data_IF_431551080016
#
_entry.id   IF_431551080016
#
_cell.length_a   1.000
_cell.length_b   1.000
_cell.length_c   1.000
_cell.angle_alpha   90.00
_cell.angle_beta   90.00
_cell.angle_gamma   90.00
#
_symmetry.space_group_name_H-M   'P 1'
#
loop_
_entity.id
_entity.type
_entity.pdbx_description
1 polymer ?
#
# COMPACT_ATOMS: atom_id res chain seq x y z
N UNK A 1 65.71 17.34 -5.17
CA UNK A 1 64.57 16.38 -5.31
C UNK A 1 63.99 16.16 -4.17
N UNK A 2 62.90 16.76 -3.53
CA UNK A 2 61.81 17.21 -2.62
C UNK A 2 60.59 17.61 -3.49
N UNK A 3 59.91 16.17 -2.91
CA UNK A 3 58.61 16.05 -3.44
C UNK A 3 57.88 16.88 -2.82
N UNK A 4 56.99 17.66 -3.73
CA UNK A 4 56.06 18.42 -3.02
C UNK A 4 54.49 18.18 -2.85
N UNK A 5 54.52 17.34 -0.99
CA UNK A 5 53.72 16.95 -0.40
C UNK A 5 52.32 17.98 -0.11
N UNK A 6 52.57 19.04 -0.70
CA UNK A 6 51.08 19.90 -0.59
C UNK A 6 50.09 19.93 -1.78
N UNK A 7 50.23 19.16 -2.84
CA UNK A 7 49.32 18.54 -3.95
C UNK A 7 48.56 17.87 -3.66
N UNK A 8 48.12 16.83 -2.70
CA UNK A 8 47.53 15.44 -2.30
C UNK A 8 46.60 15.76 -1.25
N UNK A 9 46.42 17.29 -0.85
CA UNK A 9 45.93 17.90 0.69
C UNK A 9 44.40 18.34 0.45
N UNK A 10 44.59 18.82 -1.01
CA UNK A 10 43.76 19.46 -1.66
C UNK A 10 42.30 19.05 -2.17
N UNK A 11 42.67 17.44 -2.32
CA UNK A 11 41.42 17.16 -3.03
C UNK A 11 40.36 16.60 -2.16
N UNK A 12 40.35 16.86 -0.62
CA UNK A 12 39.27 16.38 0.03
C UNK A 12 38.29 17.27 0.43
N UNK A 13 38.16 18.28 -0.24
CA UNK A 13 37.08 19.45 0.18
C UNK A 13 35.96 20.12 -0.46
N UNK A 14 36.19 19.63 -1.68
CA UNK A 14 34.83 20.13 -2.87
C UNK A 14 33.74 18.98 -3.21
N UNK A 15 33.38 18.11 -2.39
CA UNK A 15 32.05 16.89 -2.97
C UNK A 15 30.87 16.75 -2.28
N UNK A 16 30.85 18.19 -1.68
CA UNK A 16 30.30 17.66 -0.45
C UNK A 16 29.05 18.71 -0.69
N UNK A 17 28.39 18.70 -1.93
CA UNK A 17 26.83 18.40 -2.20
C UNK A 17 26.15 17.23 -1.53
N UNK A 18 25.96 17.76 -0.54
CA UNK A 18 25.82 16.65 0.87
C UNK A 18 24.73 15.31 0.66
N UNK A 19 25.35 14.26 0.63
CA UNK A 19 24.79 13.05 0.48
C UNK A 19 23.46 12.68 1.28
N UNK A 20 23.53 13.70 2.63
CA UNK A 20 22.31 13.26 3.30
C UNK A 20 20.78 13.97 2.94
N UNK A 21 21.06 15.37 2.37
CA UNK A 21 20.00 15.68 1.22
C UNK A 21 19.78 15.07 0.18
N UNK A 22 20.37 14.50 -0.63
CA UNK A 22 20.21 13.43 -1.56
C UNK A 22 19.62 12.26 -0.93
N UNK A 23 19.51 11.86 0.02
CA UNK A 23 19.18 10.63 0.58
C UNK A 23 17.93 10.90 1.54
N UNK A 24 17.63 12.15 1.80
CA UNK A 24 15.76 12.59 2.26
C UNK A 24 15.13 12.50 0.59
N UNK A 25 15.46 12.94 -0.24
CA UNK A 25 15.11 12.61 -1.35
C UNK A 25 15.12 11.15 -2.50
N UNK A 26 15.43 9.91 -1.69
CA UNK A 26 15.44 8.67 -2.44
C UNK A 26 14.64 8.35 -2.14
N UNK A 27 13.81 7.45 -3.44
CA UNK A 27 12.93 7.06 -4.06
C UNK A 27 12.80 6.23 -3.22
N UNK A 28 11.49 5.94 -1.99
CA UNK A 28 11.55 5.04 -1.10
C UNK A 28 9.85 4.86 -0.81
N UNK A 29 8.83 3.56 -1.08
CA UNK A 29 7.44 3.61 -1.26
C UNK A 29 6.93 3.27 0.21
N UNK A 30 8.28 3.49 1.45
CA UNK A 30 7.96 2.76 2.67
C UNK A 30 6.47 3.39 3.54
N UNK A 31 6.63 5.05 3.46
CA UNK A 31 5.67 5.52 4.09
C UNK A 31 4.38 5.65 2.94
N UNK A 32 3.87 5.61 1.42
CA UNK A 32 3.35 5.07 0.51
C UNK A 32 2.27 3.85 1.18
N UNK A 33 3.40 2.69 1.29
CA UNK A 33 3.10 1.33 1.92
C UNK A 33 2.61 1.24 3.53
N UNK A 34 2.91 2.10 4.35
CA UNK A 34 2.61 1.97 5.10
C UNK A 34 0.62 2.78 5.60
N UNK A 35 0.33 3.49 4.90
CA UNK A 35 -0.40 4.31 4.42
C UNK A 35 -1.90 2.97 3.89
N UNK A 36 -1.31 2.64 2.74
CA UNK A 36 -1.77 1.37 2.21
C UNK A 36 -2.60 0.18 3.59
N UNK A 37 -1.99 0.30 4.18
CA UNK A 37 -2.21 -1.16 4.89
C UNK A 37 -2.59 -0.41 6.34
N UNK A 38 -2.48 0.76 6.52
CA UNK A 38 -3.38 1.14 7.85
C UNK A 38 -4.93 2.51 7.77
N UNK A 39 -5.52 2.26 6.14
CA UNK A 39 -6.70 2.58 5.17
C UNK A 39 -6.35 4.61 5.35
N UNK A 40 -5.45 5.19 6.53
CA UNK A 40 -4.73 6.34 6.74
C UNK A 40 -3.85 6.83 7.60
N UNK A 41 -3.35 8.02 7.93
CA UNK A 41 -2.32 8.21 8.64
C UNK A 41 -2.60 8.34 9.82
N UNK A 42 -1.72 7.80 10.75
CA UNK A 42 -1.88 8.42 12.15
C UNK A 42 -1.08 9.75 11.94
N UNK A 43 -1.78 11.10 13.38
CA UNK A 43 -1.09 11.91 13.32
C UNK A 43 0.33 12.15 13.97
N UNK A 44 0.77 10.84 14.41
CA UNK A 44 2.00 10.29 14.95
C UNK A 44 2.98 10.22 13.63
N UNK A 45 2.62 9.68 12.63
CA UNK A 45 2.71 9.35 11.29
C UNK A 45 3.97 10.91 11.13
N UNK A 46 3.28 11.90 11.61
CA UNK A 46 3.85 13.17 11.00
C UNK A 46 5.12 13.14 11.78
N UNK A 47 5.82 12.58 13.07
CA UNK A 47 7.25 12.34 13.32
C UNK A 47 8.08 11.41 12.26
N UNK A 48 7.25 10.61 11.83
CA UNK A 48 8.09 9.23 11.23
C UNK A 48 9.08 9.95 9.88
N UNK A 49 9.96 10.77 10.15
CA UNK A 49 10.67 11.11 9.16
C UNK A 49 12.12 10.15 8.69
N UNK A 50 11.05 9.51 7.26
CA UNK A 50 12.50 8.51 6.75
C UNK A 50 12.49 8.84 4.65
N UNK A 51 13.14 8.59 4.18
CA UNK A 51 13.39 8.89 2.85
C UNK A 51 12.01 8.88 2.00
N UNK A 52 11.98 10.10 0.82
CA UNK A 52 10.70 9.65 -0.24
C UNK A 52 9.21 10.40 0.58
N UNK A 53 9.42 11.40 1.39
CA UNK A 53 8.41 11.70 2.23
C UNK A 53 7.31 12.55 0.56
N UNK A 54 7.76 12.97 -0.09
CA UNK A 54 6.78 13.67 -1.10
C UNK A 54 6.35 12.54 -1.86
N UNK A 55 6.49 11.28 -1.82
CA UNK A 55 5.43 10.08 -2.09
C UNK A 55 4.53 9.58 -1.53
N UNK A 56 4.52 10.43 -0.58
CA UNK A 56 3.26 9.37 0.32
C UNK A 56 1.67 9.55 -0.86
N UNK A 57 1.13 10.40 -1.49
CA UNK A 57 -0.10 11.20 -1.94
C UNK A 57 0.24 9.79 -2.93
N UNK A 58 1.51 8.85 -3.57
CA UNK A 58 0.94 8.39 -4.42
C UNK A 58 0.74 6.75 -4.31
N UNK A 59 0.42 6.45 -3.18
CA UNK A 59 0.02 5.42 -2.44
C UNK A 59 -0.91 4.66 -2.97
N UNK A 60 -1.85 5.34 -3.87
CA UNK A 60 -2.58 4.66 -4.85
C UNK A 60 -1.98 3.68 -6.10
N UNK A 61 -0.98 4.25 -6.79
CA UNK A 61 -0.31 3.89 -7.46
C UNK A 61 0.50 2.60 -7.14
N UNK A 62 0.64 2.31 -6.25
CA UNK A 62 1.41 1.04 -5.64
C UNK A 62 0.62 -0.60 -6.02
N UNK A 63 -1.24 -0.10 -6.71
CA UNK A 63 -1.44 -1.71 -7.03
C UNK A 63 -1.36 -2.17 -8.67
N UNK A 64 0.14 -1.28 -9.23
CA UNK A 64 0.29 -0.58 -10.94
C UNK A 64 -1.20 -0.89 -11.71
N UNK A 65 -2.41 -0.41 -11.03
CA UNK A 65 -3.70 -0.20 -12.14
C UNK A 65 -4.10 -1.72 -11.81
N UNK A 66 -3.88 -2.17 -11.23
CA UNK A 66 -4.50 -3.18 -11.89
C UNK A 66 -6.12 -3.30 -11.31
N UNK A 67 -7.25 -3.82 -12.09
CA UNK A 67 -8.49 -3.62 -11.52
C UNK A 67 -8.66 -5.48 -11.90
N UNK A 68 -8.93 -6.42 -10.64
CA UNK A 68 -8.86 -7.64 -10.55
C UNK A 68 -10.45 -8.11 -10.56
N UNK A 69 -10.62 -9.48 -11.87
CA UNK A 69 -12.08 -9.33 -12.02
C UNK A 69 -12.03 -9.94 -10.25
N UNK A 70 -13.40 -10.18 -10.07
CA UNK A 70 -13.84 -10.48 -9.00
C UNK A 70 -15.41 -11.04 -9.02
N UNK A 71 -15.26 -12.48 -8.34
CA UNK A 71 -16.84 -13.15 -8.59
C UNK A 71 -17.52 -13.19 -6.94
N UNK A 72 -18.91 -12.84 -6.76
CA UNK A 72 -19.54 -13.37 -5.77
C UNK A 72 -20.09 -14.91 -6.17
N UNK A 73 -19.54 -15.85 -5.21
CA UNK A 73 -19.80 -17.01 -5.70
C UNK A 73 -20.77 -17.55 -4.88
N UNK A 74 -22.02 -16.50 -3.97
CA UNK A 74 -22.72 -16.66 -3.55
C UNK A 74 -24.20 -16.59 -4.57
N UNK A 75 -23.73 -15.50 -5.03
CA UNK A 75 -24.98 -14.50 -5.80
C UNK A 75 -24.60 -14.66 -7.51
N UNK A 76 -23.48 -15.06 -7.82
CA UNK A 76 -23.14 -15.16 -9.21
C UNK A 76 -22.49 -13.79 -10.15
N UNK A 77 -22.55 -12.82 -9.37
CA UNK A 77 -22.34 -11.61 -9.97
C UNK A 77 -21.06 -11.31 -10.13
N UNK A 78 -20.53 -10.99 -11.15
CA UNK A 78 -19.06 -10.59 -11.58
C UNK A 78 -18.86 -9.25 -11.75
N UNK A 79 -17.82 -8.48 -10.91
CA UNK A 79 -17.46 -6.96 -10.77
C UNK A 79 -16.13 -6.84 -10.87
N UNK A 80 -15.27 -5.47 -10.75
CA UNK A 80 -14.10 -6.05 -10.29
C UNK A 80 -13.47 -5.11 -8.74
N UNK A 81 -12.80 -5.46 -8.39
CA UNK A 81 -12.32 -4.75 -7.31
C UNK A 81 -11.17 -3.37 -7.18
N UNK A 82 -12.05 -2.81 -7.29
CA UNK A 82 -11.89 -1.02 -7.47
C UNK A 82 -10.83 -0.21 -6.30
N UNK A 83 -10.94 -1.00 -5.40
CA UNK A 83 -9.96 -0.63 -4.24
C UNK A 83 -8.56 -0.72 -4.68
N UNK A 84 -7.60 0.25 -4.88
CA UNK A 84 -6.33 0.07 -4.98
C UNK A 84 -5.27 -0.52 -3.84
N UNK A 85 -5.77 -0.57 -2.62
CA UNK A 85 -5.27 -0.50 -0.97
C UNK A 85 -5.80 -2.28 -0.69
N UNK A 86 -6.86 -2.29 -1.33
CA UNK A 86 -7.25 -4.20 -1.32
C UNK A 86 -6.24 -5.16 -2.37
N UNK A 87 -6.10 -4.46 -3.48
CA UNK A 87 -5.74 -4.85 -4.78
C UNK A 87 -3.84 -5.16 -4.41
N UNK A 88 -3.41 -4.34 -4.01
CA UNK A 88 -1.76 -4.19 -3.45
C UNK A 88 -1.94 -5.03 -2.45
N UNK A 89 -2.75 -5.37 -0.87
CA UNK A 89 -2.17 -6.48 -0.47
C UNK A 89 -2.60 -7.64 -0.65
N UNK A 90 -3.67 -8.01 -1.23
CA UNK A 90 -4.16 -9.20 -2.87
C UNK A 90 -2.85 -9.67 -3.25
N UNK A 91 -2.59 -8.62 -4.01
CA UNK A 91 -0.81 -8.94 -4.96
C UNK A 91 0.14 -9.52 -3.95
N UNK A 92 0.47 -9.01 -2.87
CA UNK A 92 1.71 -9.18 -1.66
C UNK A 92 1.04 -10.26 -1.09
N UNK A 93 -0.41 -10.61 -0.76
CA UNK A 93 -0.04 -12.49 0.13
C UNK A 93 -0.46 -13.67 -1.05
N UNK A 94 -1.14 -13.00 -2.09
CA UNK A 94 -1.18 -14.13 -3.39
C UNK A 94 0.24 -14.78 -3.82
N UNK A 95 -0.18 -16.17 -4.30
CA UNK A 95 1.12 -16.68 -5.11
C UNK A 95 0.59 -17.52 -6.15
N UNK A 96 1.53 -17.30 -7.32
CA UNK A 96 0.94 -18.36 -8.18
C UNK A 96 1.13 -19.23 -8.32
N UNK A 97 -0.32 -19.79 -9.11
CA UNK A 97 -1.12 -21.42 -8.78
C UNK A 97 -1.67 -21.58 -7.50
N UNK A 98 -1.56 -20.89 -6.49
CA UNK A 98 -2.37 -21.09 -5.06
C UNK A 98 -3.54 -20.55 -4.59
N UNK A 99 -4.35 -20.83 -4.20
CA UNK A 99 -5.78 -20.47 -3.83
C UNK A 99 -5.07 -20.24 -2.07
N UNK A 100 -4.80 -18.63 -1.84
CA UNK A 100 -4.89 -17.59 -0.97
C UNK A 100 -6.38 -17.32 -0.35
N UNK A 101 -6.77 -17.87 0.77
CA UNK A 101 -8.08 -17.51 1.40
C UNK A 101 -7.83 -16.37 2.29
N UNK A 102 -8.99 -15.23 2.79
CA UNK A 102 -8.56 -14.07 3.77
C UNK A 102 -9.69 -14.04 4.15
N UNK A 103 -10.55 -13.53 5.83
CA UNK A 103 -11.39 -13.59 5.99
C UNK A 103 -11.42 -12.04 6.38
N UNK A 104 -12.55 -11.19 6.14
CA UNK A 104 -12.68 -9.67 6.55
C UNK A 104 -13.56 -10.10 8.07
N UNK A 105 -13.01 -9.38 8.95
CA UNK A 105 -13.85 -8.83 10.25
C UNK A 105 -13.79 -7.62 10.61
N UNK A 106 -14.42 -7.20 11.72
CA UNK A 106 -14.31 -5.76 12.26
C UNK A 106 -13.32 -5.89 12.71
N UNK A 107 -12.51 -4.45 12.52
CA UNK A 107 -11.79 -4.15 13.78
C UNK A 107 -11.41 -4.18 15.01
N UNK A 108 -11.36 -4.89 15.79
CA UNK A 108 -11.28 -5.28 17.49
C UNK A 108 -10.03 -4.37 17.55
N UNK A 109 -10.18 -4.20 18.93
CA UNK A 109 -9.03 -3.03 19.39
C UNK A 109 -7.33 -3.80 18.93
N UNK A 110 -7.15 -4.83 18.54
CA UNK A 110 -5.97 -5.06 18.00
C UNK A 110 -5.09 -4.00 16.88
N UNK A 111 -6.33 -3.30 16.17
CA UNK A 111 -6.04 -1.94 15.81
C UNK A 111 -4.85 -1.16 16.43
N UNK A 112 -5.08 -0.94 17.85
CA UNK A 112 -4.03 -0.29 18.24
C UNK A 112 -2.94 -0.64 18.44
N UNK A 113 -2.44 -1.96 18.01
CA UNK A 113 -0.96 -2.88 17.38
C UNK A 113 -0.50 -1.61 16.74
N UNK A 114 -0.98 -1.34 15.38
CA UNK A 114 -0.20 -0.89 14.59
C UNK A 114 0.28 0.53 14.90
N UNK A 115 -0.61 1.51 16.06
CA UNK A 115 -0.38 2.77 16.06
C UNK A 115 0.45 2.75 17.33
N UNK A 116 1.15 1.64 18.56
CA UNK A 116 2.06 1.27 19.32
C UNK A 116 3.08 1.22 18.38
N UNK A 117 3.72 0.39 17.60
CA UNK A 117 4.43 0.10 16.15
C UNK A 117 5.22 1.39 15.79
N UNK A 118 4.14 2.02 15.55
CA UNK A 118 4.62 3.63 15.12
C UNK A 118 5.39 4.60 15.70
N UNK A 119 4.87 4.17 17.39
CA UNK A 119 5.69 4.83 17.99
C UNK A 119 7.03 5.00 17.85
N UNK A 120 7.66 4.01 17.73
CA UNK A 120 9.10 3.82 17.78
C UNK A 120 10.01 4.37 16.90
N UNK A 121 9.83 4.79 15.39
CA UNK A 121 10.33 6.02 14.54
C UNK A 121 10.00 6.72 14.91
N UNK A 122 8.54 7.14 15.23
CA UNK A 122 8.10 8.46 16.03
C UNK A 122 9.01 8.95 16.93
N UNK A 123 9.08 8.37 18.04
CA UNK A 123 10.00 8.40 19.11
C UNK A 123 12.04 8.58 18.73
N UNK A 124 12.30 7.61 17.68
CA UNK A 124 13.29 8.02 17.63
C UNK A 124 13.82 9.71 17.21
N UNK A 125 12.68 10.30 16.11
CA UNK A 125 12.66 11.32 15.68
C UNK A 125 12.71 12.62 16.16
N UNK A 126 12.01 12.34 17.67
CA UNK A 126 12.01 13.09 18.48
C UNK A 126 13.13 13.32 20.04
N UNK A 127 13.81 12.05 19.87
CA UNK A 127 14.96 11.60 20.53
C UNK A 127 16.28 12.50 19.69
N UNK A 128 16.07 12.43 18.51
CA UNK A 128 17.32 13.29 17.99
C UNK A 128 17.12 14.70 17.67
N UNK A 129 15.89 14.95 17.21
CA UNK A 129 15.54 16.40 17.47
C UNK A 129 16.43 16.98 19.18
N UNK A 130 15.80 16.39 19.84
CA UNK A 130 16.00 16.73 21.29
C UNK A 130 17.97 16.75 21.37
N UNK A 131 18.66 15.78 20.57
CA UNK A 131 20.25 15.81 20.11
C UNK A 131 20.58 16.88 19.58
N UNK A 132 19.82 16.95 18.80
CA UNK A 132 20.43 18.38 17.67
C UNK A 132 20.09 19.70 18.85
N UNK A 133 19.40 19.84 19.04
CA UNK A 133 19.11 20.79 20.06
C UNK A 133 20.84 21.04 21.60
N UNK A 134 20.98 19.82 21.62
CA UNK A 134 21.76 19.71 22.83
C UNK A 134 23.15 20.01 21.87
N UNK A 135 23.62 19.84 20.96
CA UNK A 135 24.59 20.11 19.82
C UNK A 135 24.50 21.71 19.72
N UNK A 136 23.57 21.90 19.54
CA UNK A 136 23.01 23.51 19.08
C UNK A 136 23.23 23.81 17.54
N UNK A 137 22.83 22.92 16.56
CA UNK A 137 22.81 22.63 15.55
C UNK A 137 21.51 22.95 14.94
N UNK A 138 20.63 24.34 14.82
CA UNK A 138 19.71 25.14 14.72
C UNK A 138 19.10 24.40 13.22
N UNK A 139 20.08 24.54 12.22
CA UNK A 139 20.43 23.92 10.75
C UNK A 139 19.86 22.74 10.39
N UNK A 140 20.48 21.96 11.21
CA UNK A 140 20.19 20.41 11.14
C UNK A 140 18.32 20.31 11.91
N UNK A 141 18.44 20.75 12.88
CA UNK A 141 16.81 21.22 13.69
C UNK A 141 15.79 21.47 12.26
N UNK A 142 16.32 22.54 12.12
CA UNK A 142 15.23 23.58 11.16
C UNK A 142 15.11 22.54 10.09
N UNK A 143 15.97 21.32 9.41
CA UNK A 143 15.52 20.58 8.54
C UNK A 143 14.92 19.41 9.31
N UNK A 144 15.00 18.85 10.14
CA UNK A 144 13.60 18.01 10.59
C UNK A 144 12.61 18.75 10.93
N UNK A 145 12.35 19.99 11.11
CA UNK A 145 11.30 20.49 11.45
C UNK A 145 10.79 21.04 10.28
N UNK A 146 11.57 21.17 8.68
CA UNK A 146 10.83 21.17 7.56
C UNK A 146 10.63 19.89 6.95
N UNK A 147 11.07 18.98 7.46
CA UNK A 147 10.74 17.33 6.91
C UNK A 147 9.33 17.06 7.57
N UNK A 148 9.32 17.40 9.09
CA UNK A 148 8.34 17.15 9.77
C UNK A 148 6.86 17.63 9.58
N UNK A 149 7.43 18.99 8.48
CA UNK A 149 5.77 19.92 7.82
C UNK A 149 5.65 19.52 7.11
N UNK A 150 6.45 18.46 5.96
CA UNK A 150 6.20 17.74 4.45
C UNK A 150 5.54 17.04 4.89
N UNK A 151 5.52 16.31 6.32
CA UNK A 151 4.87 14.79 6.48
C UNK A 151 3.24 15.32 7.43
N UNK A 152 3.31 16.50 7.79
CA UNK A 152 2.35 17.20 8.22
C UNK A 152 0.95 17.42 6.94
N UNK A 153 1.77 17.86 6.54
CA UNK A 153 0.38 18.40 5.05
C UNK A 153 0.36 17.18 4.60
N UNK A 154 1.49 16.01 3.75
CA UNK A 154 0.86 14.91 3.22
C UNK A 154 -0.47 14.31 4.27
N UNK A 155 -0.02 14.06 5.62
CA UNK A 155 -0.97 13.29 6.44
C UNK A 155 -1.82 14.06 6.52
N UNK A 156 -2.11 15.25 6.84
CA UNK A 156 -3.77 16.34 6.65
C UNK A 156 -4.43 15.33 5.20
N UNK A 157 -4.09 15.66 4.24
CA UNK A 157 -4.12 15.52 2.75
C UNK A 157 -5.04 13.93 2.68
N UNK A 158 -4.12 13.10 3.19
CA UNK A 158 -4.22 11.69 2.97
C UNK A 158 -5.72 11.55 4.09
N UNK A 159 -5.70 12.03 5.23
CA UNK A 159 -6.47 11.76 6.13
C UNK A 159 -7.91 12.74 5.70
N UNK A 160 -8.03 13.64 5.13
CA UNK A 160 -9.40 14.32 4.14
C UNK A 160 -9.48 13.35 3.06
N UNK A 161 -8.64 12.61 2.11
CA UNK A 161 -9.32 11.74 1.28
C UNK A 161 -9.79 10.51 1.75
N UNK A 162 -9.37 10.03 3.01
CA UNK A 162 -9.28 8.54 3.65
C UNK A 162 -10.66 8.94 3.94
N UNK A 163 -11.66 9.53 4.13
CA UNK A 163 -13.19 9.81 4.30
C UNK A 163 -14.19 8.52 3.86
N UNK A 164 -15.10 8.51 4.55
CA UNK A 164 -16.35 7.05 3.99
C UNK A 164 -17.19 7.78 2.88
N UNK A 165 -16.53 6.90 1.50
CA UNK A 165 -16.93 6.81 0.67
C UNK A 165 -18.30 6.29 0.52
N UNK A 166 -19.24 5.92 -0.52
CA UNK A 166 -20.20 5.27 -0.59
C UNK A 166 -19.93 3.96 -1.07
N UNK A 167 -21.09 2.85 -0.41
CA UNK A 167 -20.28 1.38 -0.55
C UNK A 167 -21.41 0.44 -1.61
N UNK A 168 -22.41 1.27 -1.96
CA UNK A 168 -23.90 0.88 -2.30
C UNK A 168 -25.04 0.40 -1.04
N UNK A 169 -26.36 -0.24 -1.25
CA UNK A 169 -26.92 -0.31 -0.23
C UNK A 169 -26.44 -1.68 0.78
N UNK A 170 -26.83 -1.41 1.87
CA UNK A 170 -27.02 -2.32 3.11
C UNK A 170 -27.42 -3.29 3.24
N UNK A 171 -26.91 -4.40 3.04
CA UNK A 171 -27.34 -5.45 3.12
C UNK A 171 -26.76 -6.51 4.24
N UNK A 172 -27.62 -6.67 5.53
CA UNK A 172 -27.13 -6.82 6.60
C UNK A 172 -27.39 -8.01 7.03
N UNK A 173 -26.74 -8.47 7.61
CA UNK A 173 -26.61 -10.42 8.10
C UNK A 173 -26.42 -11.42 7.07
N UNK A 174 -26.55 -11.32 6.08
CA UNK A 174 -25.67 -12.04 4.78
C UNK A 174 -23.96 -11.97 4.58
N UNK A 175 -23.46 -13.31 4.74
CA UNK A 175 -22.36 -13.92 4.29
C UNK A 175 -22.23 -13.84 2.68
N UNK A 176 -20.82 -13.61 2.49
CA UNK A 176 -20.35 -13.17 1.09
C UNK A 176 -18.98 -14.17 1.06
N UNK A 177 -19.05 -14.31 -0.13
CA UNK A 177 -17.66 -15.27 -0.67
C UNK A 177 -16.90 -14.51 -1.55
N UNK A 178 -16.21 -14.10 -1.68
CA UNK A 178 -15.68 -13.37 -3.44
C UNK A 178 -14.52 -14.23 -3.87
N UNK A 179 -14.42 -14.72 -4.77
CA UNK A 179 -13.38 -14.71 -5.89
C UNK A 179 -12.94 -14.43 -6.65
N UNK A 180 -11.25 -13.72 -6.37
CA UNK A 180 -11.14 -12.52 -7.03
C UNK A 180 -9.24 -13.36 -7.88
N UNK A 181 -9.39 -12.88 -8.91
CA UNK A 181 -8.04 -13.53 -9.97
C UNK A 181 -7.49 -12.26 -10.17
N UNK A 182 -6.01 -12.43 -9.99
CA UNK A 182 -5.07 -11.25 -9.92
C UNK A 182 -3.65 -11.90 -10.96
N UNK A 183 -3.00 -10.97 -11.45
CA UNK A 183 -2.53 -11.20 -12.53
C UNK A 183 -1.51 -12.39 -12.56
N UNK A 184 -0.59 -13.31 -13.04
CA UNK A 184 0.18 -13.91 -12.37
C UNK A 184 -0.23 -15.26 -11.93
N UNK A 185 -1.64 -15.42 -12.54
CA UNK A 185 -2.38 -16.81 -12.08
C UNK A 185 -2.32 -16.95 -10.34
N UNK A 186 -2.31 -15.93 -9.83
CA UNK A 186 -2.56 -15.75 -7.98
C UNK A 186 -4.20 -15.34 -7.74
N UNK A 187 -4.83 -16.80 -7.13
CA UNK A 187 -5.92 -16.81 -7.24
C UNK A 187 -6.39 -16.24 -5.51
N UNK A 188 -7.11 -15.40 -5.00
CA UNK A 188 -7.71 -15.03 -3.54
C UNK A 188 -9.24 -15.37 -3.14
N UNK A 189 -10.00 -16.21 -2.38
CA UNK A 189 -10.94 -16.14 -1.47
C UNK A 189 -10.75 -14.88 -0.67
N UNK A 190 -12.33 -14.18 -0.35
CA UNK A 190 -12.14 -13.44 0.49
C UNK A 190 -13.74 -13.33 1.27
N UNK A 191 -13.59 -14.43 2.29
CA UNK A 191 -14.55 -14.33 3.22
C UNK A 191 -15.06 -13.02 3.85
N UNK A 192 -16.69 -13.16 4.59
CA UNK A 192 -16.96 -12.30 5.55
C UNK A 192 -18.43 -12.20 5.34
N UNK A 193 -18.88 -10.65 6.33
CA UNK A 193 -19.53 -10.46 6.19
C UNK A 193 -20.48 -9.67 4.85
N UNK A 194 -21.86 -9.49 3.30
CA UNK A 194 -21.23 -8.66 2.59
C UNK A 194 -21.29 -7.45 2.81
N UNK A 195 -21.64 -6.44 3.67
CA UNK A 195 -21.52 -5.32 3.76
C UNK A 195 -19.73 -5.01 4.04
N UNK A 196 -19.07 -5.58 4.89
CA UNK A 196 -17.66 -6.00 4.97
C UNK A 196 -16.84 -5.46 4.09
N UNK A 197 -17.31 -6.75 2.98
CA UNK A 197 -16.65 -7.41 2.11
C UNK A 197 -16.64 -5.94 0.52
N UNK A 198 -18.13 -5.58 0.56
CA UNK A 198 -18.52 -4.06 -0.06
C UNK A 198 -17.78 -3.27 0.35
N UNK A 199 -17.15 -2.89 1.58
CA UNK A 199 -16.45 -1.95 2.23
C UNK A 199 -14.82 -1.91 1.59
N UNK A 200 -14.69 -3.41 1.80
CA UNK A 200 -13.34 -3.24 1.12
C UNK A 200 -13.18 -3.40 -0.13
N UNK A 201 -13.94 -4.11 -0.91
CA UNK A 201 -13.74 -4.03 -2.04
C UNK A 201 -14.29 -3.54 -3.51
N UNK A 202 -15.56 -2.07 -2.77
CA UNK A 202 -15.78 -1.28 -3.23
C UNK A 202 -15.11 0.14 -3.29
N UNK A 203 -15.26 0.94 -4.26
CA UNK A 203 -15.33 2.55 -4.51
C UNK A 203 -13.70 2.49 -4.65
N UNK A 204 -13.14 3.87 -4.24
CA UNK A 204 -12.18 4.02 -4.44
C UNK A 204 -11.96 4.44 -2.60
N UNK A 205 -10.63 3.50 -2.11
CA UNK A 205 -10.36 4.05 -1.35
C UNK A 205 -9.51 5.46 -0.69
N UNK A 206 -8.88 6.40 -1.49
CA UNK A 206 -8.83 7.61 -1.19
C UNK A 206 -9.33 8.40 -2.54
N UNK A 207 -10.43 9.42 -2.01
CA UNK A 207 -11.31 10.37 -2.87
C UNK A 207 -10.01 10.96 -3.74
N UNK A 208 -10.93 11.54 -5.03
CA UNK A 208 -9.74 12.20 -6.03
C UNK A 208 -9.89 13.27 -4.91
N UNK A 209 -8.63 13.80 -5.49
CA UNK A 209 -7.78 15.51 -4.51
C UNK A 209 -8.34 16.44 -5.47
N UNK A 210 -9.37 17.18 -4.50
CA UNK A 210 -10.12 18.75 -5.14
C UNK A 210 -8.21 19.79 -5.05
N UNK A 211 -8.93 21.05 -6.01
CA UNK A 211 -7.71 21.94 -6.07
C UNK A 211 -6.86 22.38 -4.79
N UNK A 212 -7.53 22.38 -4.22
CA UNK A 212 -6.74 22.25 -2.45
C UNK A 212 -5.86 21.51 -2.00
N UNK A 213 -6.41 19.86 -2.03
CA UNK A 213 -5.41 19.32 -1.70
C UNK A 213 -3.93 19.09 -3.08
N UNK A 214 -4.17 18.76 -4.15
CA UNK A 214 -3.49 19.19 -4.98
C UNK A 214 -2.38 20.46 -4.87
N UNK A 215 -2.82 21.53 -4.88
CA UNK A 215 -1.76 22.76 -4.27
C UNK A 215 -1.22 22.54 -2.77
N UNK A 216 -2.00 21.65 -1.92
CA UNK A 216 -0.91 21.33 -0.83
C UNK A 216 0.07 19.84 -0.86
N UNK A 217 -0.40 19.12 -1.89
CA UNK A 217 0.73 18.00 -2.14
C UNK A 217 2.03 18.51 -3.42
N UNK A 218 1.62 19.48 -3.89
CA UNK A 218 2.64 20.12 -4.66
C UNK A 218 3.41 20.85 -3.87
N UNK A 219 3.06 21.74 -2.78
CA UNK A 219 3.92 22.79 -1.58
C UNK A 219 4.69 21.84 -1.45
N UNK A 220 3.92 20.80 -0.41
CA UNK A 220 4.98 19.46 0.09
C UNK A 220 5.92 19.38 -0.64
N UNK A 221 5.92 18.91 -1.60
CA UNK A 221 6.75 18.10 -3.03
C UNK A 221 7.87 19.60 -3.40
N UNK A 222 7.61 20.76 -2.95
CA UNK A 222 8.57 21.44 -3.08
C UNK A 222 9.49 21.74 -2.00
N UNK A 223 8.59 22.24 -0.81
CA UNK A 223 9.22 21.96 0.79
C UNK A 223 10.40 20.71 0.57
N UNK A 224 10.07 19.67 0.16
CA UNK A 224 10.94 18.57 0.06
C UNK A 224 12.39 18.26 -0.62
N UNK A 225 12.08 19.18 -2.05
CA UNK A 225 12.95 19.22 -2.69
C UNK A 225 14.00 20.88 -2.31
N UNK A 226 13.42 21.47 -1.56
CA UNK A 226 14.19 22.55 -0.71
C UNK A 226 15.07 22.32 0.38
N UNK A 227 14.27 21.15 0.90
CA UNK A 227 15.48 20.65 2.48
C UNK A 227 16.59 20.12 1.81
N UNK A 228 16.88 19.78 0.90
CA UNK A 228 18.47 19.00 0.75
C UNK A 228 19.51 20.53 0.73
N UNK A 229 18.95 21.89 -0.04
CA UNK A 229 19.38 23.07 0.42
C UNK A 229 20.27 23.25 2.34
N UNK A 230 19.11 23.35 3.16
CA UNK A 230 19.60 23.62 4.71
C UNK A 230 19.73 22.45 5.30
N UNK A 231 20.06 20.88 4.83
CA UNK A 231 20.90 20.08 5.49
C UNK A 231 22.43 20.56 4.52
N UNK A 232 22.73 20.67 3.81
CA UNK A 232 23.84 21.14 3.44
C UNK A 232 24.89 22.24 3.97
N UNK A 233 24.43 22.73 4.54
CA UNK A 233 24.54 24.12 5.52
C UNK A 233 24.46 23.67 7.34
N UNK A 234 24.09 22.46 7.33
CA UNK A 234 24.23 21.94 8.58
C UNK A 234 25.44 21.93 9.21
N UNK A 235 25.80 21.47 10.15
CA UNK A 235 27.16 21.12 10.95
C UNK A 235 27.66 19.52 10.57
N UNK A 236 28.91 19.11 10.28
CA UNK A 236 29.40 17.70 10.13
C UNK A 236 28.23 16.52 10.84
N UNK A 237 28.40 17.00 12.31
CA UNK A 237 27.81 15.93 13.43
C UNK A 237 26.43 16.10 13.01
N UNK A 238 25.48 17.04 12.64
CA UNK A 238 23.89 17.16 12.96
C UNK A 238 24.06 16.60 11.33
N UNK A 239 24.30 16.73 10.49
CA UNK A 239 24.21 15.95 8.97
C UNK A 239 24.50 14.44 9.00
N UNK A 240 26.00 13.44 9.71
CA UNK A 240 25.47 12.15 9.83
C UNK A 240 24.00 12.10 11.10
N UNK A 241 24.45 12.31 12.40
CA UNK A 241 22.46 12.48 13.15
C UNK A 241 21.58 12.57 12.31
N UNK A 242 21.33 13.28 11.44
CA UNK A 242 20.33 13.31 10.57
C UNK A 242 20.58 12.29 9.40
N UNK A 243 21.25 11.73 8.78
CA UNK A 243 21.70 10.66 8.19
C UNK A 243 21.17 9.48 8.84
N UNK A 244 22.08 8.78 9.76
CA UNK A 244 21.38 7.94 10.93
C UNK A 244 19.67 7.89 11.22
N UNK A 245 19.26 8.57 11.06
CA UNK A 245 17.43 8.90 11.39
C UNK A 245 16.94 8.60 10.39
N UNK A 246 17.53 9.15 9.38
CA UNK A 246 16.98 8.69 8.14
C UNK A 246 17.00 7.48 7.92
N UNK A 247 18.10 6.82 7.64
CA UNK A 247 18.38 5.09 7.23
C UNK A 247 17.54 4.73 8.33
N UNK A 248 17.65 4.43 9.40
CA UNK A 248 16.97 4.18 10.86
C UNK A 248 15.63 3.76 10.49
N UNK A 249 15.42 4.98 10.26
CA UNK A 249 13.68 4.92 10.16
C UNK A 249 13.08 4.78 9.07
N UNK A 250 13.87 4.61 7.84
CA UNK A 250 13.45 4.07 7.10
C UNK A 250 12.92 2.16 7.10
N UNK A 251 14.39 1.85 7.26
CA UNK A 251 14.75 0.05 7.64
C UNK A 251 13.53 -0.15 8.61
N UNK A 252 13.39 0.39 9.86
CA UNK A 252 12.37 0.14 10.97
C UNK A 252 10.65 0.24 10.22
N UNK A 253 10.23 1.13 9.59
CA UNK A 253 9.19 1.56 8.67
C UNK A 253 8.99 0.06 7.57
N UNK A 254 10.29 0.26 6.99
CA UNK A 254 10.30 -1.07 6.49
C UNK A 254 9.94 -2.38 6.59
N UNK A 255 10.71 -2.62 8.05
CA UNK A 255 10.17 -4.01 8.60
C UNK A 255 8.79 -4.05 9.33
N UNK A 256 8.30 -3.04 9.39
CA UNK A 256 6.85 -2.69 10.21
C UNK A 256 5.96 -3.25 9.12
N UNK A 257 6.52 -2.44 8.14
CA UNK A 257 5.57 -2.26 6.57
C UNK A 257 5.24 -4.08 6.16
N UNK A 258 6.82 -4.76 6.95
CA UNK A 258 7.21 -6.04 5.86
C UNK A 258 6.09 -7.01 7.13
N UNK A 259 6.22 -6.85 8.44
CA UNK A 259 5.92 -8.01 9.21
C UNK A 259 4.11 -7.55 9.33
N UNK A 260 3.55 -6.33 8.49
CA UNK A 260 1.61 -6.31 9.31
C UNK A 260 1.59 -7.08 7.90
N UNK A 261 0.56 -8.14 8.21
CA UNK A 261 0.05 -9.57 7.94
C UNK A 261 -1.13 -9.55 7.32
N UNK A 262 -1.83 -7.98 7.63
CA UNK A 262 -3.29 -7.98 7.93
C UNK A 262 -2.93 -6.08 6.53
N UNK A 263 -4.60 -6.46 5.92
CA UNK A 263 -4.70 -4.76 5.72
C UNK A 263 -5.97 -4.30 6.73
N UNK A 264 -5.72 -3.05 7.47
CA UNK A 264 -6.99 -2.22 7.89
C UNK A 264 -7.39 -1.35 7.07
N UNK A 265 -8.35 -1.09 7.06
CA UNK A 265 -9.43 -0.35 5.90
C UNK A 265 -11.08 -0.22 6.23
N UNK A 266 -11.32 1.48 7.13
CA UNK A 266 -12.56 1.64 6.91
C UNK A 266 -13.03 0.72 8.42
N UNK A 267 -12.38 0.84 9.68
CA UNK A 267 -12.59 -0.34 10.49
C UNK A 267 -12.65 -1.71 10.28
N UNK A 268 -12.42 -2.02 9.06
CA UNK A 268 -12.29 -3.46 8.67
C UNK A 268 -10.73 -4.06 8.87
N UNK A 269 -10.85 -5.34 9.24
CA UNK A 269 -9.93 -5.92 8.83
C UNK A 269 -9.43 -6.82 8.14
N UNK A 270 -8.24 -7.06 6.92
CA UNK A 270 -8.85 -8.21 6.39
C UNK A 270 -7.11 -9.22 7.04
N UNK A 271 -7.23 -10.42 7.07
CA UNK A 271 -5.91 -11.29 7.59
C UNK A 271 -6.39 -12.71 6.90
N UNK A 272 -4.90 -13.21 6.49
CA UNK A 272 -4.59 -14.65 5.79
C UNK A 272 -5.53 -15.21 6.98
N UNK A 273 -6.50 -16.20 6.48
CA UNK A 273 -7.26 -17.30 6.82
C UNK A 273 -6.74 -18.72 6.18
N UNK A 274 -5.86 -19.60 6.89
CA UNK A 274 -5.36 -20.94 7.22
C UNK A 274 -4.46 -21.15 6.01
N UNK A 275 -3.93 -21.71 5.70
CA UNK A 275 -2.55 -22.43 4.22
C UNK A 275 -3.71 -21.86 2.83
N UNK A 276 -2.37 -22.04 2.44
CA UNK A 276 -2.72 -21.78 0.75
C UNK A 276 -2.98 -23.07 0.47
N UNK A 277 -3.34 -23.11 -0.77
CA UNK A 277 -3.74 -24.50 -1.26
C UNK A 277 -3.58 -24.75 -2.70
N UNK A 278 -2.50 -25.37 -3.49
CA UNK A 278 -1.88 -25.30 -4.94
C UNK A 278 -2.84 -25.86 -5.50
N UNK A 279 -3.14 -26.08 -6.63
CA UNK A 279 -3.66 -26.34 -8.13
C UNK A 279 -2.95 -26.94 -9.18
N UNK A 280 -3.01 -27.63 -9.75
CA UNK A 280 -2.48 -27.71 -10.86
C UNK A 280 -3.07 -26.43 -12.44
N UNK A 281 -4.18 -26.73 -12.42
CA UNK A 281 -5.08 -25.97 -13.38
C UNK A 281 -6.03 -24.78 -12.74
N UNK A 282 -6.16 -23.93 -13.56
CA UNK A 282 -7.38 -22.92 -12.74
C UNK A 282 -9.16 -24.07 -13.07
N UNK A 283 -8.84 -24.87 -13.55
CA UNK A 283 -10.02 -25.69 -14.05
C UNK A 283 -10.20 -26.31 -12.39
N UNK A 284 -9.18 -27.15 -11.89
CA UNK A 284 -9.53 -28.06 -10.90
C UNK A 284 -10.11 -26.91 -10.05
N UNK A 285 -9.28 -25.92 -9.37
CA UNK A 285 -9.44 -24.46 -8.20
C UNK A 285 -11.14 -24.60 -8.75
N UNK A 286 -11.56 -23.97 -9.94
CA UNK A 286 -12.94 -23.53 -10.47
C UNK A 286 -13.81 -25.09 -10.03
N UNK A 287 -13.69 -25.97 -10.21
CA UNK A 287 -14.12 -27.79 -9.83
C UNK A 287 -14.57 -27.46 -8.60
N UNK A 288 -13.69 -27.36 -7.59
CA UNK A 288 -13.81 -27.55 -6.16
C UNK A 288 -14.58 -26.69 -5.34
N UNK A 289 -14.06 -25.30 -6.21
CA UNK A 289 -15.13 -23.81 -5.60
C UNK A 289 -16.35 -24.47 -6.37
N UNK A 290 -16.95 -24.64 -7.18
CA UNK A 290 -18.54 -24.79 -7.42
C UNK A 290 -18.95 -26.16 -6.48
N UNK A 291 -18.00 -27.13 -6.25
CA UNK A 291 -19.02 -28.11 -5.38
C UNK A 291 -19.37 -27.94 -4.12
N UNK A 292 -18.44 -26.49 -3.36
CA UNK A 292 -18.52 -25.62 -2.50
C UNK A 292 -19.34 -25.33 -2.20
N UNK A 293 -20.12 -23.94 -3.30
CA UNK A 293 -21.09 -23.60 -3.35
C UNK A 293 -22.22 -23.62 -4.02
N UNK A 294 -21.97 -24.38 -5.03
CA UNK A 294 -23.30 -25.25 -5.20
C UNK A 294 -23.16 -24.44 -6.55
N UNK A 295 -23.02 -23.75 -6.75
CA UNK A 295 -22.87 -22.65 -8.03
C UNK A 295 -21.94 -22.96 -9.56
N UNK A 296 -22.61 -22.65 -10.46
CA UNK A 296 -21.15 -22.72 -11.51
C UNK A 296 -21.25 -21.61 -12.56
N UNK A 297 -22.02 -20.07 -12.34
CA UNK A 297 -22.36 -19.22 -13.23
C UNK A 297 -21.61 -18.15 -13.13
N UNK A 298 -20.81 -18.10 -11.87
CA UNK A 298 -19.55 -17.25 -11.30
C UNK A 298 -18.44 -17.41 -12.15
N UNK A 299 -18.73 -19.21 -12.40
CA UNK A 299 -17.24 -19.44 -12.80
C UNK A 299 -17.08 -19.68 -14.69
N UNK A 300 -18.44 -19.86 -15.07
CA UNK A 300 -18.48 -19.51 -16.72
C UNK A 300 -18.28 -17.95 -16.71
N UNK A 301 -19.14 -17.09 -16.22
CA UNK A 301 -18.57 -15.70 -16.60
C UNK A 301 -17.31 -14.94 -16.29
N UNK A 302 -16.36 -15.83 -15.18
CA UNK A 302 -15.48 -15.39 -15.15
C UNK A 302 -14.01 -16.43 -15.83
N UNK A 303 -14.42 -17.19 -16.99
CA UNK A 303 -14.02 -17.73 -18.15
C UNK A 303 -13.16 -18.88 -17.67
N UNK A 304 -13.27 -19.34 -16.43
CA UNK A 304 -12.73 -20.24 -15.30
C UNK A 304 -13.19 -21.91 -16.19
N UNK A 305 -14.13 -22.10 -16.32
CA UNK A 305 -14.56 -23.17 -17.32
C UNK A 305 -15.51 -23.18 -18.45
N UNK A 306 -15.56 -23.69 -19.53
CA UNK A 306 -16.18 -23.65 -20.51
C UNK A 306 -17.60 -24.27 -20.65
N UNK A 307 -18.31 -23.67 -21.24
CA UNK A 307 -19.48 -24.55 -21.02
C UNK A 307 -19.55 -25.82 -21.90
N UNK A 308 -20.45 -27.05 -21.57
CA UNK A 308 -20.35 -27.78 -22.48
C UNK A 308 -20.81 -27.53 -23.55
N UNK A 309 -20.56 -27.79 -25.52
CA UNK A 309 -21.12 -27.50 -26.44
C UNK A 309 -22.30 -27.84 -26.45
N UNK A 310 -23.27 -27.17 -26.75
CA UNK A 310 -24.46 -27.49 -27.22
C UNK A 310 -24.69 -28.58 -28.09
N UNK A 311 -25.29 -29.80 -27.56
CA UNK A 311 -25.31 -30.80 -28.62
C UNK A 311 -26.43 -30.37 -29.60
N UNK A 312 -25.33 -29.75 -30.90
CA UNK A 312 -26.01 -29.57 -32.00
C UNK A 312 -27.17 -30.31 -32.41
N UNK A 313 -28.26 -29.90 -32.59
CA UNK A 313 -29.09 -31.17 -32.83
C UNK A 313 -28.96 -31.57 -34.48
N UNK A 314 -28.24 -32.33 -34.72
CA UNK A 314 -27.93 -32.71 -35.87
C UNK A 314 -29.17 -33.40 -36.82
N UNK A 315 -30.12 -33.05 -36.60
CA UNK A 315 -31.07 -33.19 -37.28
C UNK A 315 -32.04 -32.88 -37.84
N UNK A 316 -31.37 -31.97 -38.57
CA UNK A 316 -32.18 -31.05 -39.78
C UNK A 316 -31.34 -31.57 -41.42
N UNK A 317 -31.25 -32.67 -41.47
CA UNK A 317 -31.29 -33.49 -42.79
C UNK A 317 -33.05 -33.18 -43.07
N UNK A 318 -33.13 -31.73 -44.28
CA UNK A 318 -34.49 -31.65 -44.89
C UNK A 318 -34.05 -32.36 -46.43
N UNK A 319 -34.64 -32.36 -46.82
CA UNK A 319 -34.68 -33.60 -48.30
C UNK A 319 -34.16 -32.22 -49.57
N UNK A 320 -32.92 -32.61 -50.00
CA UNK A 320 -31.96 -31.87 -50.80
C UNK A 320 -33.30 -32.11 -52.33
N UNK A 321 -34.29 -31.58 -53.01
CA UNK A 321 -35.09 -31.29 -53.68
C UNK A 321 -34.08 -31.00 -55.23
N UNK A 322 -34.10 -32.01 -56.06
CA UNK A 322 -32.89 -31.76 -57.08
C UNK A 322 -34.57 -31.59 -58.44
#
# INVERSE_FOLDING_TARGET
MYLDIAGISAAHHNVSLNLVGLLALADTDAVALRTVFTDSSSWIDTLILCPGLHRQHKAESLSNGEYPACAAMTTGYVFRVENPATVHFLQRIGRTGQLTTVFVSKQDDTASALSYTSAFPAALSVTTMAYLVSLSDWTALLYLCLLAVVRLINTVVIRRRSRIAWHGSSEPGQTGDLLVLLSYDRWVRIRGYTNDLKTVASGRWLHEPGFTDECMMGCSTLLAYVAPILVANATRDGQYVVALLLVASAIMLGMINRFTDFLSMKRRVLRLDGERKAYKNRSELARELISQSGRNDWAYAMGLITPEPLKAESNLQGPVVI
#
